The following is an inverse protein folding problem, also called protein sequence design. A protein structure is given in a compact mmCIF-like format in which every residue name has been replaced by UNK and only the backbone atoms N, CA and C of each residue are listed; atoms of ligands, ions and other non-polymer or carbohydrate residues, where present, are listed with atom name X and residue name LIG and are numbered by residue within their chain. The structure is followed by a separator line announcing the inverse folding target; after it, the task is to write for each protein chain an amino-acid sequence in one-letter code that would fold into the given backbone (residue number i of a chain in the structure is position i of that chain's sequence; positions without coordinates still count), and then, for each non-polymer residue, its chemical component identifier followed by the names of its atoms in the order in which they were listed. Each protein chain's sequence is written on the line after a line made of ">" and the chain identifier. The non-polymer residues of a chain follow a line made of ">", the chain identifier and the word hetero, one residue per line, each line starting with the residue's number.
data_IF_231421452419
#
_entry.id   IF_231421452419
#
_cell.length_a   1.000
_cell.length_b   1.000
_cell.length_c   1.000
_cell.angle_alpha   90.00
_cell.angle_beta   90.00
_cell.angle_gamma   90.00
#
_symmetry.space_group_name_H-M   'P 1'
#
loop_
_entity.id
_entity.type
_entity.pdbx_description
1 polymer ?
#
# COMPACT_ATOMS: atom_id res chain seq x y z
N UNK A 1 -8.36 -10.78 -5.74
CA UNK A 1 -7.45 -10.77 -5.20
C UNK A 1 -6.28 -9.59 -5.86
N UNK A 2 -5.89 -8.36 -5.26
CA UNK A 2 -5.18 -7.29 -5.82
C UNK A 2 -4.26 -6.87 -5.18
N UNK A 3 -2.87 -6.90 -5.51
CA UNK A 3 -1.66 -6.16 -4.83
C UNK A 3 -1.61 -4.85 -4.89
N UNK A 4 -1.44 -4.36 -3.70
CA UNK A 4 -0.77 -2.98 -3.52
C UNK A 4 -0.03 -2.57 -2.58
N UNK A 5 0.76 -1.71 -2.80
CA UNK A 5 1.55 -0.51 -1.95
C UNK A 5 0.59 0.43 -1.61
N UNK A 6 1.13 0.33 -0.45
CA UNK A 6 -0.48 1.64 0.56
C UNK A 6 1.10 2.42 1.19
N UNK A 7 0.93 3.26 1.17
CA UNK A 7 2.00 4.73 1.83
C UNK A 7 0.94 4.66 3.08
N UNK A 8 1.45 4.69 4.33
CA UNK A 8 0.47 5.31 5.40
C UNK A 8 1.21 6.13 6.15
N UNK A 9 0.81 6.79 7.36
CA UNK A 9 0.82 8.05 7.99
C UNK A 9 1.15 7.47 9.09
N UNK A 10 0.99 6.40 9.30
CA UNK A 10 1.67 5.58 10.57
C UNK A 10 1.28 3.87 10.31
N UNK A 11 2.53 3.62 10.84
CA UNK A 11 3.01 2.09 10.88
C UNK A 11 2.33 1.13 12.13
N UNK A 12 1.91 1.75 12.96
CA UNK A 12 0.97 0.78 14.28
C UNK A 12 -0.33 0.77 14.12
N UNK A 13 -0.67 1.91 13.39
CA UNK A 13 -2.21 1.21 13.04
C UNK A 13 -2.46 0.65 11.86
N UNK A 14 -1.73 0.25 11.04
CA UNK A 14 -1.65 -0.82 9.92
C UNK A 14 -2.88 -2.25 10.59
N UNK A 15 -2.07 -2.74 11.49
CA UNK A 15 -3.15 -3.58 12.35
C UNK A 15 -4.26 -3.57 12.43
N UNK A 16 -5.26 -2.53 12.29
CA UNK A 16 -6.61 -2.30 12.01
C UNK A 16 -6.96 -2.40 10.52
N UNK A 17 -6.31 -2.55 9.59
CA UNK A 17 -6.49 -2.86 8.24
C UNK A 17 -6.61 -4.62 8.08
N UNK A 18 -6.08 -5.08 8.98
CA UNK A 18 -5.95 -6.91 8.84
C UNK A 18 -7.02 -7.17 8.96
N UNK A 19 -8.67 -6.44 9.63
CA UNK A 19 -9.35 -6.60 9.10
C UNK A 19 -10.41 -7.03 8.09
N UNK A 20 -9.73 -5.93 6.76
CA UNK A 20 -10.17 -6.14 5.25
C UNK A 20 -9.38 -6.12 4.38
N UNK A 21 -8.11 -6.24 4.79
CA UNK A 21 -6.78 -6.84 3.54
C UNK A 21 -5.75 -7.67 4.72
N UNK A 22 -4.90 -8.29 3.66
CA UNK A 22 -4.28 -9.26 4.17
C UNK A 22 -2.83 -8.78 4.06
N UNK A 23 -1.98 -8.00 4.85
CA UNK A 23 -0.70 -7.74 5.08
C UNK A 23 0.50 -8.24 4.35
N UNK A 24 1.07 -8.16 3.36
CA UNK A 24 2.19 -8.92 2.44
C UNK A 24 3.78 -8.80 3.56
N UNK A 25 3.68 -7.46 3.25
CA UNK A 25 4.70 -6.74 3.79
C UNK A 25 4.73 -5.77 4.84
N UNK A 26 5.93 -5.19 5.28
CA UNK A 26 5.53 -4.20 6.27
C UNK A 26 7.12 -3.25 6.08
N UNK A 27 7.39 -2.17 5.51
CA UNK A 27 8.96 -1.63 5.15
C UNK A 27 9.73 -1.27 6.47
N UNK A 28 10.23 -1.84 6.99
CA UNK A 28 11.35 -1.41 8.20
C UNK A 28 11.71 0.22 7.86
N UNK A 29 12.09 0.85 6.72
CA UNK A 29 12.33 2.07 6.52
C UNK A 29 11.74 3.24 6.22
N UNK A 30 10.26 2.78 5.84
CA UNK A 30 9.29 3.34 5.29
C UNK A 30 8.36 3.43 5.37
N UNK A 31 7.57 4.51 5.53
CA UNK A 31 5.83 4.22 5.89
C UNK A 31 5.45 3.76 4.79
N UNK A 32 5.34 2.66 4.59
CA UNK A 32 4.73 1.60 3.43
C UNK A 32 4.41 0.15 3.74
N UNK A 33 3.50 -0.02 3.27
CA UNK A 33 3.00 -1.81 3.54
C UNK A 33 2.59 -2.47 2.57
N UNK A 34 2.93 -3.54 1.75
CA UNK A 34 2.41 -4.20 1.01
C UNK A 34 1.03 -4.75 1.48
N UNK A 35 -0.23 -4.87 0.65
CA UNK A 35 -1.52 -5.73 0.87
C UNK A 35 -1.58 -6.19 -0.10
N UNK A 36 -2.94 -7.34 -0.11
CA UNK A 36 -3.46 -8.31 -0.40
C UNK A 36 -5.07 -7.77 -0.19
N UNK A 37 -5.73 -7.19 -0.90
CA UNK A 37 -7.42 -6.79 -1.26
C UNK A 37 -8.04 -7.41 -1.84
N UNK A 38 -9.23 -7.68 -1.34
CA UNK A 38 -10.31 -8.24 -2.56
C UNK A 38 -10.99 -6.61 -3.52
N UNK A 39 -11.00 -6.67 -4.42
CA UNK A 39 -11.57 -5.20 -5.11
C UNK A 39 -12.86 -4.73 -4.64
N UNK A 40 -13.37 -5.45 -4.00
CA UNK A 40 -14.63 -5.30 -3.17
C UNK A 40 -14.00 -3.94 -2.22
N UNK A 41 -13.37 -4.44 -1.58
CA UNK A 41 -12.89 -3.98 -0.09
C UNK A 41 -11.71 -2.59 -0.65
N UNK A 42 -11.26 -2.11 -1.84
CA UNK A 42 -10.55 -1.34 -2.27
C UNK A 42 -11.21 0.82 -1.66
N UNK A 43 -12.11 0.33 -1.69
CA UNK A 43 -13.46 1.35 -1.30
C UNK A 43 -12.61 1.92 0.29
N UNK A 44 -12.89 0.87 0.88
CA UNK A 44 -12.44 1.08 2.48
C UNK A 44 -11.04 1.61 2.86
N UNK A 45 -9.69 1.12 1.40
CA UNK A 45 -8.88 1.85 1.82
C UNK A 45 -8.55 3.03 1.47
N UNK A 46 -9.53 3.44 0.64
CA UNK A 46 -9.47 5.25 0.29
C UNK A 46 -9.94 6.13 1.88
N UNK A 47 -10.85 5.03 1.87
CA UNK A 47 -12.11 5.73 3.62
C UNK A 47 -10.26 6.14 4.57
N UNK A 48 -9.58 4.79 4.59
CA UNK A 48 -8.83 4.95 5.94
C UNK A 48 -8.24 6.43 5.72
N UNK A 49 -8.33 7.04 7.17
CA UNK A 49 -7.48 8.06 7.25
C UNK A 49 -5.82 8.18 7.31
N UNK A 50 -5.67 6.99 7.63
CA UNK A 50 -4.58 6.59 7.95
C UNK A 50 -3.29 6.26 6.75
N UNK A 51 -4.28 6.25 5.38
CA UNK A 51 -3.66 5.62 3.91
C UNK A 51 -3.85 7.18 3.81
N UNK A 52 -2.43 7.68 2.86
CA UNK A 52 -1.92 8.66 2.44
C UNK A 52 -2.29 8.36 0.54
N UNK A 53 -1.72 7.55 0.43
CA UNK A 53 -1.66 7.17 -1.13
C UNK A 53 -1.14 5.18 -1.19
N UNK A 54 -2.37 4.87 -2.14
CA UNK A 54 -2.12 3.45 -2.76
C UNK A 54 -1.86 3.67 -4.17
N UNK A 55 -0.93 1.93 -4.24
CA UNK A 55 -0.39 1.77 -6.01
C UNK A 55 -0.80 0.34 -6.28
N UNK A 56 -1.22 -0.23 -7.43
CA UNK A 56 -1.27 -1.29 -7.54
C UNK A 56 0.26 -1.78 -7.74
N UNK A 57 0.61 -2.83 -7.22
CA UNK A 57 1.81 -4.26 -7.21
C UNK A 57 2.17 -4.35 -8.73
N UNK A 58 2.68 -4.01 -9.43
CA UNK A 58 2.80 -4.21 -11.18
C UNK A 58 3.90 -5.52 -10.78
N UNK A 59 3.67 -6.61 -10.88
CA UNK A 59 5.15 -7.93 -11.46
C UNK A 59 5.32 -7.45 -12.33
N UNK A 60 6.68 -7.51 -12.88
CA UNK A 60 7.42 -7.76 -13.80
C UNK A 60 7.55 -6.55 -14.60
N UNK A 61 7.17 -5.38 -13.92
CA UNK A 61 7.49 -4.04 -15.00
C UNK A 61 8.94 -3.24 -14.48
N UNK A 62 10.23 -3.53 -14.80
CA UNK A 62 10.96 -2.28 -14.43
C UNK A 62 10.79 -0.87 -14.96
N UNK A 63 10.58 -0.54 -13.21
CA UNK A 63 10.43 1.09 -13.09
C UNK A 63 11.60 1.56 -13.29
N UNK A 64 11.47 2.74 -14.20
CA UNK A 64 12.55 3.36 -14.74
C UNK A 64 13.03 4.55 -14.16
N UNK A 65 14.13 4.47 -13.47
CA UNK A 65 14.63 5.36 -12.77
C UNK A 65 14.81 6.84 -12.83
N UNK A 66 13.23 7.47 -12.88
CA UNK A 66 13.52 8.94 -12.89
C UNK A 66 13.78 10.00 -11.89
N UNK A 67 15.23 9.62 -12.12
CA UNK A 67 16.22 11.01 -11.88
C UNK A 67 15.53 12.50 -13.08
N UNK A 68 14.91 12.75 -13.22
CA UNK A 68 14.53 14.47 -13.43
C UNK A 68 15.15 15.18 -12.62
N UNK A 69 16.30 15.74 -12.77
CA UNK A 69 17.04 16.97 -12.38
C UNK A 69 16.62 17.99 -13.28
N UNK A 70 15.70 18.83 -12.64
CA UNK A 70 15.27 20.08 -13.51
C UNK A 70 16.36 21.36 -13.29
#
# INVERSE_FOLDING_TARGET
>A
MKRLIVKVNDKTKVNQMRNFCTITYISKFLNVIGVEIEESEIQKLQEDKNVISFRESEEGKFQPDVIGCY
#
